data_IF_511807071003
#
_entry.id   IF_511807071003
#
_cell.length_a   1.000
_cell.length_b   1.000
_cell.length_c   1.000
_cell.angle_alpha   90.00
_cell.angle_beta   90.00
_cell.angle_gamma   90.00
#
_symmetry.space_group_name_H-M   'P 1'
#
loop_
_entity.id
_entity.type
_entity.pdbx_description
1 polymer ?
#
# COMPACT_ATOMS: atom_id res chain seq x y z
N UNK A 1 62.25 44.85 26.59
CA UNK A 1 60.93 45.71 26.81
C UNK A 1 60.16 44.83 25.65
N UNK A 2 58.94 44.31 26.12
CA UNK A 2 57.63 43.96 25.41
C UNK A 2 56.96 44.53 24.55
N UNK A 3 56.55 44.13 23.12
CA UNK A 3 55.01 44.22 22.83
C UNK A 3 55.14 43.97 21.84
N UNK A 4 54.12 42.64 21.10
CA UNK A 4 53.29 42.22 20.11
C UNK A 4 52.58 43.11 19.16
N UNK A 5 52.37 43.15 17.75
CA UNK A 5 51.54 43.47 17.27
C UNK A 5 51.55 43.13 15.49
N UNK A 6 51.07 41.94 14.94
CA UNK A 6 49.93 41.40 13.97
C UNK A 6 49.52 42.19 13.14
N UNK A 7 49.82 41.50 11.88
CA UNK A 7 48.87 41.74 10.61
C UNK A 7 48.25 42.71 9.80
N UNK A 8 48.42 42.64 8.20
CA UNK A 8 46.70 42.28 7.96
C UNK A 8 47.04 42.22 6.40
N UNK A 9 46.71 41.01 6.52
CA UNK A 9 46.62 40.47 5.08
C UNK A 9 45.80 41.18 3.45
N UNK A 10 46.48 41.02 2.33
CA UNK A 10 45.68 41.29 0.84
C UNK A 10 44.62 40.55 0.94
N UNK A 11 43.60 41.30 1.01
CA UNK A 11 42.10 40.94 0.32
C UNK A 11 41.84 40.62 -1.71
N UNK A 12 42.67 39.53 -2.00
CA UNK A 12 42.43 39.92 -3.49
C UNK A 12 40.65 39.25 -3.47
N UNK A 13 39.91 39.63 -4.45
CA UNK A 13 38.76 39.59 -4.98
C UNK A 13 39.44 39.03 -6.17
N UNK A 14 38.20 37.74 -6.44
CA UNK A 14 38.31 37.27 -7.36
C UNK A 14 37.37 35.86 -7.45
N UNK A 15 36.18 35.27 -8.09
CA UNK A 15 35.51 34.59 -8.43
C UNK A 15 34.87 33.29 -7.28
N UNK A 16 33.33 34.03 -7.44
CA UNK A 16 32.39 32.42 -7.32
C UNK A 16 32.72 31.88 -8.18
N UNK A 17 33.48 30.51 -7.88
CA UNK A 17 32.84 29.38 -8.50
C UNK A 17 32.43 28.53 -7.47
N UNK A 18 31.54 28.61 -7.55
CA UNK A 18 30.45 27.26 -6.97
C UNK A 18 30.47 25.82 -7.86
N UNK A 19 31.36 25.18 -7.30
CA UNK A 19 31.39 23.85 -8.33
C UNK A 19 29.83 23.32 -7.66
N UNK A 20 29.05 23.60 -8.64
CA UNK A 20 27.71 23.00 -8.80
C UNK A 20 27.79 21.47 -8.53
N UNK A 21 27.93 20.53 -7.43
CA UNK A 21 27.93 19.06 -7.28
C UNK A 21 26.27 18.68 -8.01
N UNK A 22 26.71 18.75 -9.85
CA UNK A 22 25.67 18.14 -10.08
C UNK A 22 26.09 16.72 -9.93
N UNK A 23 25.35 16.58 -8.68
CA UNK A 23 24.62 15.17 -8.45
C UNK A 23 23.23 15.33 -8.70
N UNK A 24 23.36 15.08 -10.69
CA UNK A 24 22.79 14.17 -11.55
C UNK A 24 23.08 12.70 -10.15
N UNK A 25 21.95 12.56 -9.68
CA UNK A 25 21.33 11.30 -9.15
C UNK A 25 20.76 10.90 -10.32
N UNK A 26 21.81 9.58 -10.10
CA UNK A 26 20.91 8.82 -11.76
C UNK A 26 19.72 8.33 -11.19
N UNK A 27 18.49 8.74 -11.25
CA UNK A 27 17.20 8.34 -10.98
C UNK A 27 16.61 7.00 -11.40
N UNK A 28 17.39 5.96 -10.17
CA UNK A 28 17.50 4.86 -10.56
C UNK A 28 15.74 4.20 -11.29
N UNK A 29 15.59 3.47 -12.27
CA UNK A 29 14.67 3.41 -12.85
C UNK A 29 13.58 3.48 -11.76
N UNK A 30 12.58 3.98 -11.59
CA UNK A 30 11.50 3.86 -10.51
C UNK A 30 10.39 2.24 -10.61
N UNK A 31 10.26 1.21 -9.95
CA UNK A 31 9.96 0.64 -9.97
C UNK A 31 8.42 1.01 -10.46
N UNK A 32 7.78 0.29 -11.10
CA UNK A 32 5.95 0.81 -11.68
C UNK A 32 5.29 1.15 -10.51
N UNK A 33 5.37 0.18 -9.63
CA UNK A 33 4.44 0.41 -8.32
C UNK A 33 4.73 1.47 -7.56
N UNK A 34 5.99 2.32 -7.53
CA UNK A 34 5.94 3.61 -7.10
C UNK A 34 5.45 4.66 -6.96
N UNK A 35 4.65 4.87 -8.00
CA UNK A 35 3.70 5.64 -8.72
C UNK A 35 2.29 5.38 -8.34
N UNK A 36 1.72 4.09 -7.88
CA UNK A 36 0.71 4.27 -7.84
C UNK A 36 0.62 4.73 -6.67
N UNK A 37 -1.23 5.55 -6.35
CA UNK A 37 -1.35 6.25 -5.69
C UNK A 37 -3.01 6.11 -5.90
N UNK A 38 -3.92 6.74 -4.24
CA UNK A 38 -5.37 6.20 -3.96
C UNK A 38 -5.77 7.42 -3.41
N UNK A 39 -6.96 7.83 -3.50
CA UNK A 39 -7.47 9.02 -2.86
C UNK A 39 -7.77 8.98 -1.43
N UNK A 40 -7.27 9.15 -0.44
CA UNK A 40 -7.52 9.21 0.61
C UNK A 40 -6.74 7.78 1.25
N UNK A 41 -5.60 7.44 0.62
CA UNK A 41 -4.73 6.55 1.09
C UNK A 41 -3.72 6.88 1.27
N UNK A 42 -2.52 6.62 2.56
CA UNK A 42 -1.23 7.13 2.49
C UNK A 42 -0.07 6.49 1.90
N UNK A 43 0.52 7.60 1.18
CA UNK A 43 1.78 7.01 -0.07
C UNK A 43 3.25 5.82 1.19
N UNK A 44 1.92 4.77 1.19
CA UNK A 44 3.36 3.72 2.12
C UNK A 44 3.31 2.40 1.53
N UNK A 45 4.51 1.88 1.89
CA UNK A 45 5.51 0.64 1.51
C UNK A 45 5.00 -0.53 2.07
N UNK A 46 5.43 -1.61 1.89
CA UNK A 46 5.67 -2.92 2.90
C UNK A 46 6.90 -3.35 2.12
N UNK A 47 6.77 -4.74 2.08
CA UNK A 47 7.88 -5.71 1.39
C UNK A 47 7.92 -5.48 -0.03
N UNK A 48 6.91 -4.32 -1.02
CA UNK A 48 7.13 -3.88 -2.03
C UNK A 48 6.25 -2.92 -2.01
N UNK A 49 7.30 -1.42 -2.78
CA UNK A 49 6.36 -0.50 -3.17
C UNK A 49 4.73 0.16 -2.98
N UNK A 50 4.91 0.71 -2.22
CA UNK A 50 3.19 1.62 -2.03
C UNK A 50 1.95 -0.14 -2.26
N UNK A 51 2.64 -0.97 -1.66
CA UNK A 51 1.56 -1.98 -1.00
C UNK A 51 0.80 -1.80 -0.36
N UNK A 52 1.44 -0.86 0.92
CA UNK A 52 0.02 -0.60 1.91
C UNK A 52 -0.63 0.48 1.24
N UNK A 53 -0.56 1.35 0.51
CA UNK A 53 -1.42 2.15 -0.30
C UNK A 53 -2.43 1.01 -0.87
N UNK A 54 -1.78 -0.26 -1.93
CA UNK A 54 -2.67 -0.79 -2.41
C UNK A 54 -3.70 -1.51 -1.64
N UNK A 55 -3.26 -1.80 -0.19
CA UNK A 55 -4.42 -2.63 0.44
C UNK A 55 -4.86 -1.50 1.24
N UNK A 56 -4.54 -0.37 1.85
CA UNK A 56 -6.04 0.89 1.86
C UNK A 56 -6.61 1.15 0.93
N UNK A 57 -7.02 0.96 -0.55
CA UNK A 57 -7.67 1.38 -1.45
C UNK A 57 -9.15 0.12 -1.45
N UNK A 58 -8.00 -1.18 -1.03
CA UNK A 58 -9.17 -2.49 -1.57
C UNK A 58 -10.04 -2.39 -0.16
N UNK A 59 -9.27 -2.18 0.78
CA UNK A 59 -9.85 -1.94 2.33
C UNK A 59 -11.48 -1.14 1.96
N UNK A 60 -11.18 0.44 1.58
CA UNK A 60 -11.91 1.45 1.54
C UNK A 60 -12.94 0.54 0.03
N UNK A 61 -12.84 0.20 -0.44
CA UNK A 61 -13.68 -0.64 -1.79
C UNK A 61 -14.69 -1.43 -0.87
N UNK A 62 -14.33 -2.48 0.16
CA UNK A 62 -14.48 -3.36 1.11
C UNK A 62 -15.45 -2.67 1.50
N UNK A 63 -14.91 -1.92 2.94
CA UNK A 63 -16.28 -0.80 3.68
C UNK A 63 -16.92 0.20 3.24
N UNK A 64 -16.88 0.10 1.77
CA UNK A 64 -18.31 1.14 1.14
C UNK A 64 -19.45 -0.40 0.86
N UNK A 65 -19.22 -1.69 0.78
CA UNK A 65 -19.79 -2.69 0.57
C UNK A 65 -20.10 -3.67 1.65
N UNK A 66 -19.85 -3.14 2.99
CA UNK A 66 -20.36 -4.59 3.57
C UNK A 66 -20.77 -4.12 4.89
N UNK A 67 -21.20 -3.48 4.77
CA UNK A 67 -22.76 -3.37 5.62
C UNK A 67 -23.72 -4.32 5.32
N UNK A 68 -24.56 -4.83 6.96
CA UNK A 68 -25.00 -5.84 7.12
C UNK A 68 -25.99 -5.50 8.05
N UNK A 69 -27.43 -6.38 8.28
CA UNK A 69 -28.30 -6.68 8.91
C UNK A 69 -27.92 -7.82 9.94
N UNK A 70 -27.91 -9.02 9.06
CA UNK A 70 -27.58 -10.12 9.28
C UNK A 70 -27.08 -11.06 8.55
N UNK A 71 -26.08 -12.08 9.30
CA UNK A 71 -25.15 -13.17 8.73
C UNK A 71 -25.14 -13.34 7.72
N UNK A 72 -26.44 -13.66 7.13
CA UNK A 72 -26.66 -14.37 5.69
C UNK A 72 -26.84 -12.98 4.79
N UNK A 73 -26.54 -11.93 5.03
CA UNK A 73 -26.21 -10.64 4.16
C UNK A 73 -24.48 -10.90 3.54
N UNK A 74 -24.20 -11.89 4.71
CA UNK A 74 -22.56 -11.45 4.20
C UNK A 74 -22.29 -12.70 3.44
N UNK A 75 -21.02 -12.20 2.55
CA UNK A 75 -20.29 -13.14 1.74
C UNK A 75 -18.48 -13.40 1.74
N UNK A 76 -18.33 -14.34 1.66
CA UNK A 76 -16.67 -14.42 1.17
C UNK A 76 -16.38 -13.94 0.01
N UNK A 77 -15.64 -13.33 -0.70
CA UNK A 77 -14.95 -12.87 -1.97
C UNK A 77 -13.33 -13.14 -1.71
N UNK A 78 -13.28 -14.28 -2.52
CA UNK A 78 -12.06 -14.15 -2.66
C UNK A 78 -11.82 -13.30 -3.96
N UNK A 79 -10.71 -12.14 -3.60
CA UNK A 79 -9.79 -11.09 -4.20
C UNK A 79 -8.96 -11.83 -5.10
N UNK A 80 -8.99 -11.39 -6.84
CA UNK A 80 -7.44 -11.95 -7.34
C UNK A 80 -6.36 -10.70 -6.06
N UNK A 81 -5.68 -11.82 -5.52
CA UNK A 81 -4.53 -11.55 -4.62
C UNK A 81 -2.90 -11.18 -5.42
N UNK A 82 -3.36 -11.39 -6.98
CA UNK A 82 -2.14 -11.30 -7.36
C UNK A 82 -1.42 -10.07 -7.40
N UNK A 83 -0.14 -10.38 -7.04
CA UNK A 83 1.05 -9.36 -5.95
C UNK A 83 0.83 -8.71 -5.67
N UNK A 84 -0.63 -8.87 -4.67
CA UNK A 84 -0.48 -8.60 -3.00
C UNK A 84 -1.14 -9.00 -2.67
N UNK A 85 -1.22 -10.70 -2.31
CA UNK A 85 -2.10 -11.36 -1.42
C UNK A 85 -3.81 -11.12 -0.64
N UNK A 86 -4.11 -10.16 -1.23
CA UNK A 86 -5.36 -9.33 -0.66
C UNK A 86 -6.42 -10.34 -0.92
N UNK A 87 -6.88 -10.88 -0.25
CA UNK A 87 -8.33 -11.11 -0.49
C UNK A 87 -7.66 -12.88 -0.55
N UNK A 88 -6.62 -13.11 -0.01
CA UNK A 88 -6.28 -14.96 -0.25
C UNK A 88 -6.57 -15.06 1.21
N UNK A 89 -6.02 -14.46 2.37
CA UNK A 89 -6.26 -14.89 3.50
C UNK A 89 -6.47 -13.41 4.60
N UNK A 90 -7.59 -12.94 5.34
CA UNK A 90 -8.43 -13.30 5.23
C UNK A 90 -9.25 -13.30 4.04
N UNK A 91 -10.35 -14.21 3.25
CA UNK A 91 -10.98 -13.27 2.18
C UNK A 91 -11.86 -12.31 2.81
N UNK A 92 -11.86 -11.10 1.65
CA UNK A 92 -12.89 -10.33 2.14
C UNK A 92 -14.21 -10.46 2.18
N UNK A 93 -14.57 -10.06 3.53
CA UNK A 93 -15.80 -9.71 4.01
C UNK A 93 -17.24 -8.89 3.47
N UNK A 94 -18.22 -9.05 2.48
CA UNK A 94 -19.03 -7.89 2.01
C UNK A 94 -20.32 -8.51 1.84
N UNK A 95 -21.52 -7.76 1.71
CA UNK A 95 -22.89 -8.16 1.54
C UNK A 95 -23.20 -8.05 0.10
N UNK A 96 -23.51 -9.32 0.10
CA UNK A 96 -23.78 -10.20 -0.90
C UNK A 96 -24.36 -9.64 -1.82
N UNK A 97 -25.01 -9.06 -2.20
CA UNK A 97 -26.12 -7.69 -2.79
C UNK A 97 -24.72 -6.78 -3.67
N UNK A 98 -23.64 -6.55 -2.94
CA UNK A 98 -22.59 -5.33 -3.52
C UNK A 98 -21.38 -6.60 -4.05
N UNK A 99 -21.29 -7.42 -3.66
CA UNK A 99 -20.30 -9.64 -4.25
C UNK A 99 -19.96 -8.64 -5.95
N UNK A 100 -20.50 -8.66 -6.63
CA UNK A 100 -20.07 -9.09 -7.75
C UNK A 100 -19.58 -7.48 -8.03
N UNK A 101 -19.86 -6.09 -7.81
CA UNK A 101 -19.32 -4.78 -7.98
C UNK A 101 -17.56 -4.85 -7.13
N UNK A 102 -17.86 -5.41 -6.06
CA UNK A 102 -16.82 -5.46 -5.51
C UNK A 102 -15.96 -6.44 -5.85
N UNK A 103 -16.17 -7.55 -6.57
CA UNK A 103 -14.89 -8.32 -6.91
C UNK A 103 -14.43 -7.56 -8.65
N UNK A 104 -15.11 -6.83 -8.88
CA UNK A 104 -14.67 -6.17 -10.25
C UNK A 104 -14.19 -5.23 -9.70
N UNK A 105 -14.29 -4.18 -8.81
CA UNK A 105 -13.59 -3.05 -8.46
C UNK A 105 -12.09 -3.45 -8.00
N UNK A 106 -12.08 -4.48 -7.18
CA UNK A 106 -11.12 -5.20 -5.84
C UNK A 106 -9.90 -5.29 -7.55
N UNK A 107 -10.69 -6.42 -8.44
CA UNK A 107 -9.72 -7.21 -9.37
C UNK A 107 -9.24 -6.06 -10.75
N UNK A 108 -9.72 -5.17 -10.78
CA UNK A 108 -9.17 -4.00 -12.12
C UNK A 108 -8.59 -2.88 -10.91
N UNK A 109 -8.32 -2.60 -9.44
CA UNK A 109 -7.48 -2.14 -8.17
C UNK A 109 -6.04 -2.87 -8.39
N UNK A 110 -6.16 -3.98 -8.48
CA UNK A 110 -4.73 -4.74 -8.03
C UNK A 110 -4.88 -4.86 -9.20
N UNK A 111 -4.93 -4.78 -10.93
CA UNK A 111 -4.25 -5.05 -11.72
C UNK A 111 -3.48 -3.53 -12.04
N UNK A 112 -4.29 -2.51 -11.76
CA UNK A 112 -3.46 -1.08 -11.83
C UNK A 112 -2.35 -0.97 -10.94
N UNK A 113 -2.33 -1.95 -9.91
CA UNK A 113 -0.98 -1.88 -8.90
C UNK A 113 -0.34 -2.77 -9.73
N UNK A 114 -0.32 -3.98 -10.13
CA UNK A 114 0.46 -4.92 -10.50
C UNK A 114 0.74 -4.72 -11.91
N UNK A 115 0.60 -3.84 -12.74
CA UNK A 115 0.91 -3.27 -13.90
C UNK A 115 2.02 -3.80 -15.18
N UNK A 116 3.12 -4.02 -14.45
CA UNK A 116 4.50 -4.31 -15.36
C UNK A 116 5.43 -4.63 -14.65
N UNK A 117 6.53 -5.21 -15.02
CA UNK A 117 7.39 -6.28 -14.80
C UNK A 117 8.64 -5.35 -14.65
N UNK A 118 9.69 -5.48 -13.66
CA UNK A 118 9.48 -6.10 -12.34
C UNK A 118 8.24 -6.20 -11.57
N UNK A 119 7.68 -7.10 -11.10
CA UNK A 119 6.66 -6.95 -10.05
C UNK A 119 7.33 -7.51 -8.67
N UNK A 120 7.09 -6.34 -7.73
CA UNK A 120 7.34 -6.84 -6.75
C UNK A 120 6.37 -7.56 -6.34
N UNK A 121 6.04 -8.70 -5.96
CA UNK A 121 4.89 -10.00 -5.37
C UNK A 121 5.09 -9.81 -3.56
N UNK A 122 3.89 -9.61 -3.05
CA UNK A 122 3.24 -10.81 -1.63
C UNK A 122 2.36 -11.55 -1.71
N UNK A 123 2.66 -12.04 -0.73
CA UNK A 123 1.46 -13.45 -0.72
C UNK A 123 0.97 -13.27 0.49
N UNK A 124 -0.45 -13.77 0.69
CA UNK A 124 -1.21 -13.91 2.01
C UNK A 124 -0.50 -14.76 2.61
N UNK A 125 -0.61 -14.44 4.41
CA UNK A 125 -0.43 -15.61 4.95
C UNK A 125 -1.38 -15.82 6.17
N UNK A 126 -2.00 -17.35 5.85
CA UNK A 126 -3.37 -17.66 6.96
C UNK A 126 -2.86 -18.17 8.68
N UNK A 127 -3.55 -17.15 9.54
CA UNK A 127 -3.64 -17.37 10.64
C UNK A 127 -4.39 -18.95 11.23
N UNK A 128 -5.92 -18.94 10.09
CA UNK A 128 -6.66 -19.50 10.14
C UNK A 128 -7.08 -20.47 9.01
N UNK A 129 -7.52 -21.58 9.11
CA UNK A 129 -7.81 -22.48 8.16
C UNK A 129 -8.78 -22.34 7.13
N UNK A 130 -9.94 -21.91 8.08
CA UNK A 130 -11.15 -21.21 7.18
C UNK A 130 -11.90 -20.05 8.01
N UNK A 131 -12.74 -19.33 7.23
CA UNK A 131 -13.06 -17.83 7.86
C UNK A 131 -14.81 -18.12 7.40
N UNK A 132 -15.64 -17.87 8.35
CA UNK A 132 -16.89 -17.52 8.65
C UNK A 132 -17.66 -16.19 8.03
N UNK A 133 -18.46 -15.41 7.33
CA UNK A 133 -18.97 -14.66 7.26
C UNK A 133 -19.95 -14.49 8.29
N UNK A 134 -19.70 -12.74 9.00
CA UNK A 134 -20.50 -12.42 10.11
C UNK A 134 -21.10 -11.43 10.02
N UNK A 135 -21.99 -10.92 10.31
CA UNK A 135 -22.62 -9.36 10.71
C UNK A 135 -22.40 -9.29 11.89
N UNK A 136 -21.09 -7.90 11.98
CA UNK A 136 -20.74 -7.64 13.57
C UNK A 136 -20.87 -5.96 13.13
N UNK A 137 -22.08 -5.59 14.29
CA UNK A 137 -22.26 -3.83 14.35
C UNK A 137 -22.59 -3.33 13.00
N UNK A 138 -23.15 -3.87 12.19
CA UNK A 138 -23.52 -3.09 10.62
C UNK A 138 -22.48 -4.04 9.75
N UNK A 139 -21.31 -4.76 10.06
CA UNK A 139 -20.29 -4.72 8.94
C UNK A 139 -19.97 -6.39 8.62
N UNK A 140 -19.65 -6.60 7.44
CA UNK A 140 -19.44 -7.99 7.18
C UNK A 140 -17.80 -8.04 7.04
N UNK A 141 -17.67 -8.95 8.42
CA UNK A 141 -16.66 -9.52 8.88
C UNK A 141 -16.12 -10.78 8.66
N UNK A 142 -14.94 -11.25 8.61
CA UNK A 142 -14.29 -12.81 8.88
C UNK A 142 -13.87 -13.27 10.19
N UNK A 143 -14.70 -14.19 10.45
CA UNK A 143 -14.51 -14.62 12.30
C UNK A 143 -13.78 -16.13 11.77
N UNK A 144 -12.50 -16.15 12.57
CA UNK A 144 -12.37 -18.07 12.18
C UNK A 144 -13.58 -18.78 12.36
N UNK A 145 -13.06 -19.71 11.49
CA UNK A 145 -14.21 -21.18 11.18
C UNK A 145 -13.54 -22.15 12.92
N UNK A 146 -14.72 -22.70 13.13
CA UNK A 146 -14.34 -23.64 14.14
C UNK A 146 -13.38 -24.77 13.36
N UNK A 147 -11.91 -25.17 13.63
CA UNK A 147 -11.18 -26.14 13.40
C UNK A 147 -11.85 -27.48 13.67
N UNK A 148 -12.80 -27.64 13.18
CA UNK A 148 -13.83 -28.80 14.25
C UNK A 148 -12.72 -30.05 14.30
N UNK A 149 -12.57 -30.72 15.72
CA UNK A 149 -12.14 -31.60 15.99
C UNK A 149 -13.42 -32.67 16.41
#
# INVERSE_FOLDING_TARGET
MRKLALLLFVGLWLGCRAEGTDSTEDALPQHPQETYTYPGCANEDYNCPRLKTVYCALERLRTERDSCQQDSDCVAVTVNGRCTGYGECPPAMVNTASRAEFATRAAEEVLRYCTEAPICASTGQCAYPSFVPRCRQGHCVAEPGDAGS
#
